data_IF_353075040743
#
_entry.id   IF_353075040743
#
_cell.length_a   1.000
_cell.length_b   1.000
_cell.length_c   1.000
_cell.angle_alpha   90.00
_cell.angle_beta   90.00
_cell.angle_gamma   90.00
#
_symmetry.space_group_name_H-M   'P 1'
#
loop_
_entity.id
_entity.type
_entity.pdbx_description
1 polymer ?
#
# COMPACT_ATOMS: atom_id res chain seq x y z
N UNK A 1 -21.72 -17.69 67.83
CA UNK A 1 -21.42 -17.07 66.60
C UNK A 1 -20.54 -18.34 66.03
N UNK A 2 -20.81 -19.48 65.91
CA UNK A 2 -20.09 -20.78 65.54
C UNK A 2 -20.55 -21.63 65.32
N UNK A 3 -21.85 -21.66 65.30
CA UNK A 3 -22.74 -22.88 64.33
C UNK A 3 -22.83 -22.50 62.90
N UNK A 4 -23.08 -20.99 62.44
CA UNK A 4 -23.47 -20.66 60.80
C UNK A 4 -22.33 -20.45 60.20
N UNK A 5 -20.81 -20.64 60.48
CA UNK A 5 -19.62 -21.39 59.58
C UNK A 5 -19.44 -22.59 59.22
N UNK A 6 -20.46 -23.70 60.13
CA UNK A 6 -20.51 -25.00 59.92
C UNK A 6 -21.06 -25.55 58.54
N UNK A 7 -22.34 -25.23 58.57
CA UNK A 7 -22.88 -25.34 57.42
C UNK A 7 -22.95 -24.65 56.53
N UNK A 8 -22.71 -23.37 56.50
CA UNK A 8 -22.57 -22.62 55.26
C UNK A 8 -20.65 -22.77 55.12
N UNK A 9 -20.21 -22.56 55.58
CA UNK A 9 -18.74 -22.37 55.27
C UNK A 9 -18.16 -23.26 54.08
N UNK A 10 -18.81 -24.97 54.23
CA UNK A 10 -18.81 -25.57 52.79
C UNK A 10 -18.95 -25.20 51.39
N UNK A 11 -20.72 -24.66 51.88
CA UNK A 11 -21.23 -23.70 50.68
C UNK A 11 -19.96 -22.43 50.26
N UNK A 12 -19.51 -21.75 50.85
CA UNK A 12 -18.71 -21.00 50.78
C UNK A 12 -17.49 -21.48 50.21
N UNK A 13 -16.61 -22.71 50.97
CA UNK A 13 -15.86 -23.04 50.26
C UNK A 13 -15.89 -23.28 48.43
N UNK A 14 -17.12 -24.32 48.43
CA UNK A 14 -17.20 -25.03 47.36
C UNK A 14 -17.52 -23.54 46.08
N UNK A 15 -17.97 -22.41 46.76
CA UNK A 15 -18.22 -21.25 46.10
C UNK A 15 -16.48 -20.67 45.75
N UNK A 16 -15.84 -20.39 46.32
CA UNK A 16 -14.21 -19.89 46.36
C UNK A 16 -13.84 -20.92 45.02
N UNK A 17 -13.89 -21.88 45.47
CA UNK A 17 -13.34 -22.86 44.03
C UNK A 17 -13.51 -23.16 42.93
N UNK A 18 -14.96 -22.61 43.13
CA UNK A 18 -15.63 -22.82 41.76
C UNK A 18 -15.07 -21.57 41.18
N UNK A 19 -15.16 -20.62 41.47
CA UNK A 19 -14.38 -18.82 40.88
C UNK A 19 -13.22 -19.09 41.07
N UNK A 20 -12.39 -19.44 41.23
CA UNK A 20 -10.86 -19.65 41.48
C UNK A 20 -10.87 -20.94 39.65
N UNK A 21 -11.84 -21.99 39.74
CA UNK A 21 -11.35 -22.96 38.83
C UNK A 21 -11.34 -21.54 37.49
N UNK A 22 -12.63 -21.23 37.20
CA UNK A 22 -13.15 -20.30 36.30
C UNK A 22 -12.11 -19.08 35.42
N UNK A 23 -11.51 -18.58 36.75
CA UNK A 23 -9.87 -17.62 36.43
C UNK A 23 -9.20 -18.65 35.84
N UNK A 24 -9.18 -19.61 36.16
CA UNK A 24 -7.90 -20.24 35.46
C UNK A 24 -7.85 -20.93 33.73
N UNK A 25 -9.03 -21.07 33.71
CA UNK A 25 -9.96 -21.33 32.51
C UNK A 25 -9.56 -20.06 31.76
N UNK A 26 -10.14 -18.93 32.41
CA UNK A 26 -10.05 -17.73 31.73
C UNK A 26 -8.85 -17.61 30.98
N UNK A 27 -7.77 -17.68 32.35
CA UNK A 27 -6.09 -17.02 31.90
C UNK A 27 -5.84 -18.20 30.84
N UNK A 28 -6.00 -19.76 30.84
CA UNK A 28 -4.87 -20.90 29.96
C UNK A 28 -6.13 -20.60 28.40
N UNK A 29 -7.05 -20.08 28.40
CA UNK A 29 -7.64 -19.73 27.49
C UNK A 29 -6.95 -18.80 26.27
N UNK A 30 -7.22 -16.84 27.77
CA UNK A 30 -6.15 -15.86 26.66
C UNK A 30 -4.92 -16.38 26.25
N UNK A 31 -3.99 -16.81 26.94
CA UNK A 31 -2.66 -17.62 26.73
C UNK A 31 -2.65 -18.34 25.17
N UNK A 32 -3.91 -19.26 24.95
CA UNK A 32 -3.78 -20.11 23.79
C UNK A 32 -4.63 -19.81 22.55
N UNK A 33 -5.37 -18.44 23.09
CA UNK A 33 -5.65 -17.51 21.89
C UNK A 33 -5.01 -16.30 21.41
N UNK A 34 -4.09 -15.65 22.14
CA UNK A 34 -2.79 -14.68 22.10
C UNK A 34 -1.76 -15.41 21.18
N UNK A 35 -1.62 -16.70 21.65
CA UNK A 35 -0.74 -17.60 20.47
C UNK A 35 -1.28 -18.39 19.28
N UNK A 36 -2.29 -18.40 19.04
CA UNK A 36 -3.37 -19.10 18.27
C UNK A 36 -3.81 -17.93 17.04
N UNK A 37 -3.36 -16.29 17.76
CA UNK A 37 -3.95 -15.46 16.80
C UNK A 37 -2.62 -15.15 16.07
N UNK A 38 -3.43 -14.80 14.68
CA UNK A 38 -2.49 -14.12 13.85
C UNK A 38 -1.92 -12.78 13.89
N UNK A 39 -0.62 -12.52 13.86
CA UNK A 39 0.51 -11.73 14.15
C UNK A 39 -0.94 -10.12 13.44
N UNK A 40 -0.85 -10.18 12.80
CA UNK A 40 -1.45 -8.83 11.81
C UNK A 40 -2.55 -8.24 12.66
N UNK A 41 -3.55 -9.10 13.63
CA UNK A 41 -4.65 -8.55 14.93
C UNK A 41 -3.89 -8.01 15.65
N UNK A 42 -2.67 -8.36 16.28
CA UNK A 42 -1.75 -7.62 17.18
C UNK A 42 -0.85 -6.33 16.84
N UNK A 43 -0.25 -6.91 15.77
CA UNK A 43 0.40 -5.66 14.97
C UNK A 43 -0.27 -4.61 14.95
N UNK A 44 0.08 -3.24 14.88
CA UNK A 44 -0.39 -1.59 14.96
C UNK A 44 -0.20 -1.61 13.13
N UNK A 45 -0.92 -1.56 12.20
CA UNK A 45 -0.65 -0.89 10.72
C UNK A 45 0.04 0.21 11.48
N UNK A 46 1.05 0.17 10.43
CA UNK A 46 1.89 1.51 10.65
C UNK A 46 1.24 2.56 9.68
N UNK A 47 0.72 3.93 10.77
CA UNK A 47 -0.11 5.02 10.64
C UNK A 47 0.38 5.23 8.74
N UNK A 48 -0.84 6.10 8.17
CA UNK A 48 -0.55 6.81 6.93
C UNK A 48 0.45 7.76 7.17
N UNK A 49 0.29 8.28 8.29
CA UNK A 49 1.23 9.40 8.43
C UNK A 49 2.95 8.80 8.77
N UNK A 50 3.18 7.24 8.67
CA UNK A 50 4.26 6.96 8.84
C UNK A 50 5.11 6.69 7.07
N UNK A 51 3.92 6.14 7.09
CA UNK A 51 4.30 5.84 5.00
C UNK A 51 4.60 7.27 4.54
N UNK A 52 3.44 7.94 4.70
CA UNK A 52 3.36 9.29 4.14
C UNK A 52 5.26 9.82 3.69
N UNK A 53 5.66 9.64 5.18
CA UNK A 53 7.00 10.02 5.80
C UNK A 53 7.97 9.31 5.32
N UNK A 54 7.72 7.86 5.07
CA UNK A 54 8.55 7.38 4.38
C UNK A 54 8.72 7.50 3.45
N UNK A 55 7.76 7.90 2.47
CA UNK A 55 7.48 8.02 1.24
C UNK A 55 7.94 9.45 0.65
N UNK A 56 8.09 10.07 1.41
CA UNK A 56 8.40 11.47 1.00
C UNK A 56 9.54 11.25 -0.03
N UNK A 57 9.80 12.16 -0.95
CA UNK A 57 10.92 12.33 -1.68
C UNK A 57 11.51 10.86 -2.44
N UNK A 58 10.92 10.38 -2.01
CA UNK A 58 10.88 8.83 -3.12
C UNK A 58 10.08 8.00 -3.96
N UNK A 59 9.18 9.17 -4.69
CA UNK A 59 8.75 8.81 -5.58
C UNK A 59 9.49 8.61 -6.86
N UNK A 60 8.66 7.71 -7.74
CA UNK A 60 9.50 7.28 -9.45
C UNK A 60 9.27 8.68 -10.23
N UNK A 61 10.44 9.54 -10.95
CA UNK A 61 10.48 10.87 -11.98
C UNK A 61 10.05 9.84 -13.50
N UNK A 62 9.45 10.73 -14.25
CA UNK A 62 9.25 10.75 -15.61
C UNK A 62 9.80 11.65 -16.15
N UNK A 63 10.98 11.35 -17.14
CA UNK A 63 11.90 12.10 -17.69
C UNK A 63 10.78 12.56 -18.85
N UNK A 64 10.57 13.61 -19.59
CA UNK A 64 9.93 14.07 -20.63
C UNK A 64 9.97 15.31 -21.37
N UNK A 65 10.16 15.79 -22.50
CA UNK A 65 9.45 16.72 -22.81
C UNK A 65 8.57 17.38 -22.37
N UNK A 66 8.21 18.69 -22.41
CA UNK A 66 6.75 19.23 -21.78
C UNK A 66 5.42 19.29 -23.49
N UNK A 67 6.42 19.23 -24.51
CA UNK A 67 5.62 18.65 -25.92
C UNK A 67 6.52 18.25 -26.81
N UNK A 68 6.47 17.24 -27.27
CA UNK A 68 7.01 16.62 -28.22
C UNK A 68 6.66 16.95 -29.88
N UNK A 69 6.90 17.35 -30.50
CA UNK A 69 6.67 17.17 -32.20
C UNK A 69 6.79 16.55 -33.16
N UNK A 70 5.91 15.47 -33.49
CA UNK A 70 5.82 14.72 -34.68
C UNK A 70 5.78 15.24 -36.25
N UNK A 71 6.52 14.86 -37.25
CA UNK A 71 6.09 15.54 -38.73
C UNK A 71 5.17 14.38 -39.15
N UNK A 72 4.11 15.61 -39.82
CA UNK A 72 3.15 14.92 -40.59
C UNK A 72 3.59 13.80 -41.54
N UNK A 73 2.83 12.62 -41.41
CA UNK A 73 3.18 11.14 -42.11
C UNK A 73 4.32 10.96 -42.16
N UNK A 74 4.99 11.27 -40.91
CA UNK A 74 6.21 10.23 -40.06
C UNK A 74 5.77 9.16 -39.37
N UNK A 75 5.72 7.78 -40.11
CA UNK A 75 5.38 6.95 -39.28
C UNK A 75 6.33 6.10 -39.02
N UNK A 76 7.76 6.16 -38.82
CA UNK A 76 8.41 6.03 -38.08
C UNK A 76 8.40 6.66 -36.44
N UNK A 77 7.63 7.37 -36.06
CA UNK A 77 7.74 8.68 -34.89
C UNK A 77 7.33 7.28 -33.83
N UNK A 78 8.02 7.13 -32.88
CA UNK A 78 7.77 6.45 -31.48
C UNK A 78 7.76 7.33 -30.26
N UNK A 79 6.77 7.32 -29.77
CA UNK A 79 6.34 8.03 -28.46
C UNK A 79 7.33 7.83 -27.20
N UNK A 80 7.28 6.69 -27.40
CA UNK A 80 8.68 5.91 -26.57
C UNK A 80 9.94 6.59 -25.89
N UNK A 81 10.52 6.58 -27.36
CA UNK A 81 12.03 6.91 -27.73
C UNK A 81 11.97 8.67 -26.67
N UNK A 82 11.28 8.84 -26.58
CA UNK A 82 11.35 10.72 -26.19
C UNK A 82 10.65 10.85 -24.06
N UNK A 83 10.58 9.82 -24.10
CA UNK A 83 10.20 9.30 -22.65
C UNK A 83 10.82 8.28 -21.89
N UNK A 84 11.66 8.92 -20.29
CA UNK A 84 12.20 7.72 -19.56
C UNK A 84 11.64 7.80 -18.19
N UNK A 85 12.04 6.74 -17.28
CA UNK A 85 11.60 6.83 -16.21
C UNK A 85 13.04 6.40 -15.15
N UNK A 86 12.69 7.44 -14.10
CA UNK A 86 14.18 6.62 -13.01
C UNK A 86 13.25 6.35 -11.34
N UNK A 87 13.58 5.86 -10.94
CA UNK A 87 13.40 5.26 -9.36
C UNK A 87 13.63 6.90 -8.83
N UNK A 88 13.18 7.09 -7.38
CA UNK A 88 14.01 7.61 -6.68
C UNK A 88 15.98 7.51 -6.40
N UNK A 89 16.02 6.55 -6.58
CA UNK A 89 17.73 6.16 -6.47
C UNK A 89 18.61 6.23 -7.62
N UNK A 90 17.75 6.49 -8.73
CA UNK A 90 17.97 7.09 -10.08
C UNK A 90 18.55 5.86 -10.96
N UNK A 91 17.73 4.75 -10.43
CA UNK A 91 17.73 3.79 -11.55
C UNK A 91 16.65 3.55 -12.43
N UNK A 92 17.20 3.06 -13.58
CA UNK A 92 16.59 3.31 -14.84
C UNK A 92 15.32 2.26 -14.62
N UNK A 93 14.20 2.78 -14.59
CA UNK A 93 12.80 1.77 -15.01
C UNK A 93 12.08 2.45 -15.65
N UNK A 94 12.56 2.77 -16.97
CA UNK A 94 11.71 3.00 -18.18
C UNK A 94 10.93 1.82 -18.58
N UNK A 95 11.50 0.68 -18.71
CA UNK A 95 10.63 -0.80 -18.61
C UNK A 95 9.38 -0.75 -18.58
N UNK A 96 9.10 -0.14 -17.29
CA UNK A 96 8.04 -0.40 -16.76
C UNK A 96 7.19 0.55 -16.46
N UNK A 97 7.18 1.49 -17.14
CA UNK A 97 6.35 2.61 -17.85
C UNK A 97 5.39 2.48 -18.90
N UNK A 98 4.20 2.82 -18.30
CA UNK A 98 2.88 2.45 -19.07
C UNK A 98 2.56 3.54 -20.02
N UNK A 99 2.41 3.66 -20.97
CA UNK A 99 1.54 4.40 -22.07
C UNK A 99 0.22 4.16 -22.27
N UNK A 100 -0.53 5.38 -22.17
CA UNK A 100 -2.39 5.43 -22.55
C UNK A 100 -2.01 6.63 -23.85
N UNK A 101 -2.95 6.22 -24.52
CA UNK A 101 -2.98 7.22 -25.44
C UNK A 101 -2.62 6.47 -26.75
N UNK A 102 -2.64 7.72 -27.70
CA UNK A 102 -2.20 6.80 -29.06
C UNK A 102 -2.16 8.16 -30.01
N UNK A 103 -0.84 8.34 -30.73
CA UNK A 103 -0.60 9.17 -31.86
C UNK A 103 -0.89 8.79 -33.14
N UNK A 104 -1.94 9.72 -33.81
CA UNK A 104 -1.87 9.39 -35.37
C UNK A 104 -1.41 11.03 -36.24
N UNK A 105 -0.45 10.20 -36.67
CA UNK A 105 0.40 11.03 -37.38
C UNK A 105 0.15 11.17 -38.77
N UNK A 106 -1.35 10.68 -39.50
CA UNK A 106 -1.86 11.35 -40.38
C UNK A 106 -2.91 12.08 -40.27
N UNK A 107 -2.79 12.61 -39.07
CA UNK A 107 -3.67 13.75 -38.54
C UNK A 107 -3.43 14.95 -37.95
N UNK A 108 -2.91 16.42 -38.42
CA UNK A 108 -2.73 17.31 -37.58
C UNK A 108 -3.57 17.64 -36.44
N UNK A 109 -2.95 17.22 -35.63
CA UNK A 109 -3.77 17.55 -34.53
C UNK A 109 -2.50 17.43 -33.02
N UNK A 110 -3.16 17.86 -31.79
CA UNK A 110 -2.72 18.00 -30.37
C UNK A 110 -3.16 16.51 -29.72
N UNK A 111 -2.17 15.48 -29.34
CA UNK A 111 -2.42 14.16 -28.55
C UNK A 111 -2.16 15.04 -27.84
N UNK A 112 -2.61 13.87 -26.41
CA UNK A 112 -2.03 14.01 -24.84
C UNK A 112 -1.92 12.74 -24.52
N UNK A 113 -0.65 12.34 -23.85
CA UNK A 113 -0.27 11.07 -23.60
C UNK A 113 -0.17 11.36 -22.06
N UNK A 114 -0.80 9.92 -21.67
CA UNK A 114 -0.61 10.00 -20.36
C UNK A 114 0.64 8.63 -19.77
N UNK A 115 1.43 8.94 -19.09
CA UNK A 115 2.47 7.86 -18.87
C UNK A 115 2.62 7.71 -17.37
N UNK A 116 2.45 6.69 -16.84
CA UNK A 116 2.07 6.53 -15.71
C UNK A 116 3.26 4.91 -15.54
N UNK A 117 4.40 5.46 -14.02
CA UNK A 117 5.39 4.34 -13.90
C UNK A 117 5.01 4.40 -12.10
N UNK A 118 5.24 3.11 -11.65
CA UNK A 118 4.78 2.66 -10.53
C UNK A 118 6.56 1.70 -9.93
N UNK A 119 6.90 2.41 -8.57
CA UNK A 119 8.47 1.81 -8.17
C UNK A 119 7.68 1.91 -6.15
N UNK A 120 8.42 0.80 -6.12
CA UNK A 120 7.75 0.59 -4.44
C UNK A 120 6.63 1.06 -3.57
N UNK A 121 5.81 0.91 -4.81
CA UNK A 121 4.56 0.68 -4.10
C UNK A 121 3.81 2.39 -4.59
N UNK A 122 4.53 3.14 -4.84
CA UNK A 122 4.48 4.87 -5.36
C UNK A 122 4.43 4.80 -6.80
N UNK A 123 3.40 6.04 -7.30
CA UNK A 123 3.41 5.86 -8.57
C UNK A 123 3.54 7.87 -8.67
N UNK A 124 4.02 7.47 -10.47
CA UNK A 124 4.42 8.58 -10.97
C UNK A 124 3.44 8.96 -12.18
N UNK A 125 2.75 10.04 -12.33
CA UNK A 125 1.59 10.10 -13.89
C UNK A 125 2.39 11.61 -14.10
N UNK A 126 2.78 11.56 -15.43
CA UNK A 126 2.51 12.56 -16.23
C UNK A 126 2.23 12.66 -17.67
N UNK A 127 1.48 13.83 -18.09
CA UNK A 127 1.07 13.86 -19.42
C UNK A 127 2.18 14.67 -20.20
N UNK A 128 2.03 14.30 -21.70
CA UNK A 128 3.13 14.97 -22.25
C UNK A 128 1.80 14.95 -23.80
N UNK A 129 2.22 16.51 -24.38
CA UNK A 129 1.63 16.49 -25.48
C UNK A 129 2.45 16.52 -26.70
N UNK A 130 1.81 15.27 -27.52
CA UNK A 130 2.52 15.49 -28.55
C UNK A 130 1.50 16.15 -30.29
N UNK A 131 2.72 17.07 -30.72
CA UNK A 131 2.02 18.16 -31.40
C UNK A 131 2.23 17.55 -32.97
N UNK A 132 1.33 16.77 -33.90
CA UNK A 132 1.17 16.25 -35.39
C UNK A 132 1.29 17.80 -36.23
N UNK A 133 2.81 18.08 -36.42
CA UNK A 133 2.04 19.07 -37.97
C UNK A 133 3.27 18.80 -39.19
#
# INVERSE_FOLDING_TARGET
>A
MSLLLGEHGEAILYGVVGVMLVCLICLVCNGKWKHISPSYKTELSPSNKEFANSAKDKYPTIESDDVIYADYKDTNFVFKDYIKAKDYTGKDITDDLKVFGQVDVLRKSIYRMKCVVRSNNLVCTKYVNVVVE
#
